data_IF_327791605148
#
_entry.id   IF_327791605148
#
_cell.length_a   1.000
_cell.length_b   1.000
_cell.length_c   1.000
_cell.angle_alpha   90.00
_cell.angle_beta   90.00
_cell.angle_gamma   90.00
#
_symmetry.space_group_name_H-M   'P 1'
#
loop_
_entity.id
_entity.type
_entity.pdbx_description
1 polymer ?
#
# COMPACT_ATOMS: atom_id res chain seq x y z
N UNK A 1 -52.88 35.35 51.10
CA UNK A 1 -51.65 35.72 50.86
C UNK A 1 -50.84 34.60 50.47
N UNK A 2 -50.71 33.97 49.16
CA UNK A 2 -49.91 32.63 48.88
C UNK A 2 -48.86 33.08 48.27
N UNK A 3 -47.91 32.49 48.97
CA UNK A 3 -46.45 32.77 48.24
C UNK A 3 -46.01 31.19 47.75
N UNK A 4 -45.52 31.46 46.19
CA UNK A 4 -45.39 30.07 45.57
C UNK A 4 -43.88 30.26 45.91
N UNK A 5 -43.19 29.03 45.56
CA UNK A 5 -42.30 29.00 45.34
C UNK A 5 -41.34 28.92 44.66
N UNK A 6 -40.31 29.79 43.67
CA UNK A 6 -39.90 29.74 42.29
C UNK A 6 -38.74 28.36 42.66
N UNK A 7 -39.11 27.12 41.64
CA UNK A 7 -38.32 26.46 40.91
C UNK A 7 -36.91 26.77 40.43
N UNK A 8 -35.51 26.85 40.89
CA UNK A 8 -34.07 26.78 40.18
C UNK A 8 -34.02 25.72 39.19
N UNK A 9 -34.12 25.37 37.92
CA UNK A 9 -33.34 24.56 37.12
C UNK A 9 -32.14 24.66 36.98
N UNK A 10 -31.55 24.09 37.65
CA UNK A 10 -30.26 23.86 37.45
C UNK A 10 -29.98 22.64 36.16
N UNK A 11 -29.48 23.66 34.70
CA UNK A 11 -29.18 22.83 33.49
C UNK A 11 -28.09 22.40 34.00
N UNK A 12 -27.49 21.46 34.06
CA UNK A 12 -26.12 20.83 33.60
C UNK A 12 -25.73 20.92 32.68
N UNK A 13 -25.21 21.54 31.76
CA UNK A 13 -24.04 21.24 31.12
C UNK A 13 -23.20 19.75 31.09
N UNK A 14 -23.19 19.01 30.18
CA UNK A 14 -22.42 17.54 30.15
C UNK A 14 -21.12 18.41 28.97
N UNK A 15 -20.37 18.16 29.61
CA UNK A 15 -19.40 18.71 29.05
C UNK A 15 -19.11 17.55 27.48
N UNK A 16 -19.09 18.31 26.55
CA UNK A 16 -19.06 17.30 25.06
C UNK A 16 -17.72 17.20 25.25
N UNK A 17 -17.26 15.71 25.03
CA UNK A 17 -15.96 15.41 25.21
C UNK A 17 -15.34 15.58 23.32
N UNK A 18 -14.37 16.67 23.54
CA UNK A 18 -13.80 17.00 22.30
C UNK A 18 -13.15 15.89 21.63
N UNK A 19 -13.93 15.12 20.59
CA UNK A 19 -13.47 14.07 19.50
C UNK A 19 -11.73 14.94 19.24
N UNK A 20 -10.60 13.79 19.82
CA UNK A 20 -9.37 14.16 19.92
C UNK A 20 -9.36 14.01 18.02
N UNK A 21 -8.33 15.38 17.66
CA UNK A 21 -7.88 15.46 16.89
C UNK A 21 -7.38 14.33 15.65
N UNK A 22 -7.57 13.62 14.70
CA UNK A 22 -7.02 12.25 14.57
C UNK A 22 -5.57 12.50 13.88
N UNK A 23 -4.33 11.62 14.41
CA UNK A 23 -3.27 11.32 14.16
C UNK A 23 -2.77 11.76 12.76
N UNK A 24 -1.80 12.67 12.76
CA UNK A 24 -1.25 12.54 11.19
C UNK A 24 -0.26 11.28 11.15
N UNK A 25 -0.44 11.08 9.61
CA UNK A 25 0.17 9.83 8.95
C UNK A 25 0.71 10.01 7.82
N UNK A 26 2.07 9.45 6.98
CA UNK A 26 2.41 9.70 6.04
C UNK A 26 1.41 8.67 4.82
N UNK A 27 1.32 9.24 3.86
CA UNK A 27 0.72 8.35 2.54
C UNK A 27 1.10 6.90 2.89
N UNK A 28 0.00 6.02 2.53
CA UNK A 28 0.38 4.54 2.95
C UNK A 28 0.21 3.75 4.00
N UNK A 29 0.91 4.73 5.22
CA UNK A 29 0.29 3.92 6.19
C UNK A 29 -1.13 3.81 7.00
N UNK A 30 -1.90 4.41 6.34
CA UNK A 30 -3.14 3.98 6.53
C UNK A 30 -3.47 4.34 8.10
N UNK A 31 -3.16 3.38 8.81
CA UNK A 31 -3.99 3.09 10.26
C UNK A 31 -2.99 4.20 11.19
N UNK A 32 -3.45 4.89 12.10
CA UNK A 32 -3.08 6.07 13.50
C UNK A 32 -2.39 5.14 13.93
N UNK A 33 -2.52 4.11 14.21
CA UNK A 33 -1.78 2.68 14.66
C UNK A 33 -1.22 1.33 14.08
N UNK A 34 0.13 1.51 13.69
CA UNK A 34 0.67 0.47 12.80
C UNK A 34 0.24 -0.95 13.39
N UNK A 35 -0.14 -0.96 14.46
CA UNK A 35 -0.65 -2.79 14.93
C UNK A 35 -1.95 -2.92 14.22
N UNK A 36 -2.98 -1.75 14.09
CA UNK A 36 -4.16 -2.10 13.74
C UNK A 36 -4.05 -2.12 11.85
N UNK A 37 -3.09 -2.23 11.16
CA UNK A 37 -2.76 -2.23 9.61
C UNK A 37 -2.79 -3.58 9.08
N UNK A 38 -2.30 -4.76 9.77
CA UNK A 38 -2.31 -6.30 9.07
C UNK A 38 -4.50 -6.63 8.89
N UNK A 39 -4.83 -6.03 10.17
CA UNK A 39 -6.12 -6.62 10.23
C UNK A 39 -7.37 -5.54 9.72
N UNK A 40 -6.62 -4.04 9.43
CA UNK A 40 -7.51 -3.29 9.15
C UNK A 40 -7.54 -3.28 7.28
N UNK A 41 -6.41 -3.88 6.57
CA UNK A 41 -6.14 -3.80 5.16
C UNK A 41 -7.42 -4.97 4.97
N UNK A 42 -6.87 -5.90 5.17
CA UNK A 42 -8.08 -7.26 5.01
C UNK A 42 -9.15 -6.91 5.13
N UNK A 43 -10.00 -5.67 5.80
CA UNK A 43 -11.04 -5.68 6.14
C UNK A 43 -11.60 -4.59 5.35
N UNK A 44 -10.48 -3.58 4.44
CA UNK A 44 -10.71 -2.17 3.65
C UNK A 44 -10.59 -2.77 2.12
N UNK A 45 -9.81 -3.91 1.88
CA UNK A 45 -9.71 -4.20 0.81
C UNK A 45 -10.07 -5.94 0.15
N UNK A 46 -11.04 -6.30 -0.10
CA UNK A 46 -11.66 -7.31 -0.78
C UNK A 46 -10.38 -8.16 -1.50
N UNK A 47 -10.05 -9.48 -1.32
CA UNK A 47 -9.36 -10.37 -1.74
C UNK A 47 -7.63 -10.03 -1.19
N UNK A 48 -7.62 -9.23 -0.55
CA UNK A 48 -5.78 -8.71 -0.07
C UNK A 48 -4.98 -9.57 -0.43
N UNK A 49 -5.15 -10.99 0.47
CA UNK A 49 -4.08 -11.94 0.09
C UNK A 49 -4.20 -12.14 -1.02
N UNK A 50 -5.44 -13.11 -2.19
CA UNK A 50 -4.93 -13.31 -3.16
C UNK A 50 -4.65 -12.35 -4.06
N UNK A 51 -4.58 -10.91 -3.77
CA UNK A 51 -3.82 -10.16 -4.24
C UNK A 51 -2.22 -9.73 -4.47
N UNK A 52 -1.56 -10.25 -2.99
CA UNK A 52 -0.26 -10.19 -2.97
C UNK A 52 0.12 -11.74 -3.10
N UNK A 53 -0.50 -12.71 -3.18
CA UNK A 53 -0.26 -14.04 -3.94
C UNK A 53 -0.40 -14.22 -5.12
N UNK A 54 -0.72 -13.35 -5.71
CA UNK A 54 -0.82 -12.93 -7.46
C UNK A 54 0.85 -12.58 -7.42
N UNK A 55 1.04 -11.71 -6.85
CA UNK A 55 2.69 -10.89 -6.85
C UNK A 55 3.35 -11.82 -7.03
N UNK A 56 3.46 -12.89 -5.89
CA UNK A 56 4.47 -13.75 -5.28
C UNK A 56 4.29 -15.00 -6.45
N UNK A 57 3.29 -15.53 -6.93
CA UNK A 57 3.09 -16.19 -8.12
C UNK A 57 4.07 -15.89 -9.26
N UNK A 58 3.88 -14.62 -9.74
CA UNK A 58 4.42 -14.22 -10.93
C UNK A 58 5.83 -13.96 -10.67
N UNK A 59 6.54 -14.02 -9.41
CA UNK A 59 8.14 -14.39 -9.62
C UNK A 59 8.95 -15.29 -10.30
N UNK A 60 10.10 -15.10 -10.99
CA UNK A 60 11.11 -16.35 -11.21
C UNK A 60 11.31 -17.00 -9.78
N UNK A 61 10.98 -18.36 -10.19
CA UNK A 61 11.12 -19.19 -8.89
C UNK A 61 12.66 -19.39 -8.15
N UNK A 62 13.59 -18.52 -9.43
CA UNK A 62 14.81 -18.81 -8.86
C UNK A 62 15.72 -17.57 -8.79
N UNK A 63 15.16 -16.57 -8.44
CA UNK A 63 15.01 -15.03 -7.99
C UNK A 63 16.26 -15.17 -6.93
N UNK A 64 16.77 -14.21 -7.40
CA UNK A 64 18.08 -14.45 -6.35
C UNK A 64 18.08 -12.95 -5.41
N UNK A 65 17.54 -11.79 -5.80
CA UNK A 65 17.52 -10.52 -5.78
C UNK A 65 15.96 -9.76 -5.90
N UNK A 66 15.35 -9.28 -5.08
CA UNK A 66 14.18 -8.78 -5.05
C UNK A 66 14.19 -7.20 -4.65
N UNK A 67 13.73 -6.39 -5.35
CA UNK A 67 13.42 -5.15 -4.62
C UNK A 67 12.18 -4.78 -4.34
N UNK A 68 11.34 -4.31 -3.35
CA UNK A 68 10.16 -4.06 -2.75
C UNK A 68 10.12 -2.82 -2.55
N UNK A 69 9.33 -1.77 -3.26
CA UNK A 69 8.96 -0.63 -2.90
C UNK A 69 7.54 -0.13 -1.90
N UNK A 70 7.43 0.27 -0.89
CA UNK A 70 6.93 0.02 0.04
C UNK A 70 6.38 -0.60 0.59
N UNK A 71 7.14 -0.88 1.60
CA UNK A 71 7.19 -2.71 2.17
C UNK A 71 5.94 -2.47 3.23
N UNK A 72 5.75 -1.28 3.77
CA UNK A 72 4.66 -1.64 4.86
C UNK A 72 5.28 -2.29 6.04
N UNK A 73 4.52 -3.05 6.37
CA UNK A 73 3.95 -4.01 7.92
C UNK A 73 4.95 -5.39 7.24
N UNK A 74 5.57 -5.63 5.52
CA UNK A 74 6.38 -6.49 5.18
C UNK A 74 5.58 -7.93 5.06
N UNK A 75 4.13 -7.82 4.67
CA UNK A 75 3.47 -8.68 3.98
C UNK A 75 3.78 -9.57 2.74
N UNK A 76 4.08 -8.26 1.75
CA UNK A 76 4.46 -8.74 0.91
C UNK A 76 5.74 -9.45 0.75
N UNK A 77 6.99 -9.06 1.49
CA UNK A 77 7.96 -9.43 1.73
C UNK A 77 7.93 -11.20 2.63
N UNK A 78 6.97 -11.50 2.95
CA UNK A 78 6.51 -12.32 3.95
C UNK A 78 6.70 -13.54 2.50
N UNK A 79 5.56 -13.28 1.60
CA UNK A 79 4.67 -13.85 0.21
C UNK A 79 5.94 -14.41 -0.53
N UNK A 80 6.88 -12.99 -0.75
CA UNK A 80 8.32 -13.25 -1.86
C UNK A 80 8.99 -14.11 -1.06
N UNK A 81 9.56 -14.06 0.22
CA UNK A 81 10.53 -15.43 0.93
C UNK A 81 9.88 -16.62 0.83
N UNK A 82 8.63 -16.67 0.85
CA UNK A 82 8.30 -18.47 0.93
C UNK A 82 7.74 -18.57 -0.80
N UNK A 83 7.68 -18.17 -1.25
CA UNK A 83 7.61 -18.26 -2.77
C UNK A 83 9.68 -18.70 -3.18
N UNK A 84 9.94 -17.69 -2.97
CA UNK A 84 11.46 -17.58 -3.45
C UNK A 84 12.50 -18.06 -2.13
N UNK A 85 12.34 -18.96 -0.94
CA UNK A 85 13.62 -19.29 -0.49
C UNK A 85 15.08 -18.94 -0.29
N UNK A 86 15.23 -19.11 -1.44
CA UNK A 86 17.25 -18.38 -1.28
C UNK A 86 17.04 -17.12 -1.80
N UNK A 87 16.31 -16.16 -2.28
CA UNK A 87 15.99 -14.92 -2.47
C UNK A 87 16.36 -14.36 -1.48
N UNK A 88 17.12 -12.64 -1.51
CA UNK A 88 17.48 -11.90 -0.56
C UNK A 88 16.75 -10.69 -0.93
N UNK A 89 15.74 -9.91 -0.18
CA UNK A 89 14.67 -8.88 -0.17
C UNK A 89 15.79 -7.59 0.18
N UNK A 90 15.46 -6.62 -0.58
CA UNK A 90 15.58 -5.38 0.08
C UNK A 90 14.51 -4.69 -0.01
N UNK A 91 14.04 -4.27 0.94
CA UNK A 91 12.47 -3.50 0.96
C UNK A 91 12.65 -1.81 1.47
N UNK A 92 12.44 -1.31 0.56
CA UNK A 92 12.13 0.17 0.89
C UNK A 92 11.10 0.75 1.12
N UNK A 93 11.02 1.53 1.80
CA UNK A 93 9.98 2.31 2.87
C UNK A 93 10.57 3.62 3.44
N UNK A 94 9.93 4.86 3.37
CA UNK A 94 10.26 6.20 4.23
C UNK A 94 9.49 6.31 5.24
N UNK A 95 8.51 5.58 5.92
CA UNK A 95 8.34 5.23 7.07
C UNK A 95 8.86 4.29 8.36
N UNK A 96 9.98 4.76 9.01
CA UNK A 96 10.35 4.55 10.17
C UNK A 96 9.79 3.49 10.95
N UNK A 97 8.42 3.66 11.31
CA UNK A 97 7.39 3.36 12.16
C UNK A 97 7.67 1.75 11.28
N UNK A 98 6.92 2.03 10.00
CA UNK A 98 6.86 1.12 9.05
C UNK A 98 7.48 0.03 9.12
N UNK A 99 9.25 0.18 9.02
CA UNK A 99 10.42 -0.21 8.57
C UNK A 99 10.61 -1.32 9.91
N UNK A 100 10.51 -0.59 11.16
CA UNK A 100 10.81 -1.36 12.35
C UNK A 100 9.59 -2.30 12.92
N UNK A 101 8.35 -2.38 12.26
CA UNK A 101 7.51 -3.55 12.40
C UNK A 101 7.71 -4.55 11.22
N UNK A 102 7.68 -4.00 10.12
CA UNK A 102 8.17 -5.12 9.23
C UNK A 102 9.38 -6.25 9.87
N UNK A 103 10.63 -5.27 9.96
CA UNK A 103 11.79 -6.35 10.59
C UNK A 103 11.35 -6.78 11.70
N UNK A 104 10.70 -6.66 12.93
CA UNK A 104 10.30 -7.55 13.88
C UNK A 104 9.56 -8.58 13.09
N UNK A 105 8.35 -8.06 12.21
CA UNK A 105 7.83 -9.38 12.02
C UNK A 105 8.61 -10.60 10.93
N UNK A 106 9.56 -10.09 10.04
CA UNK A 106 10.63 -10.80 9.86
C UNK A 106 11.37 -11.95 10.28
N UNK A 107 11.55 -11.29 11.13
CA UNK A 107 12.61 -11.96 12.26
C UNK A 107 12.07 -12.78 12.81
N UNK A 108 10.67 -12.64 13.62
CA UNK A 108 9.90 -13.55 13.95
C UNK A 108 9.30 -14.61 13.38
N UNK A 109 9.18 -14.54 11.62
CA UNK A 109 9.24 -15.67 10.78
C UNK A 109 10.35 -16.39 10.60
N UNK A 110 11.47 -15.89 10.40
CA UNK A 110 12.42 -16.60 10.53
C UNK A 110 13.49 -16.21 9.56
N UNK A 111 13.30 -14.71 8.90
CA UNK A 111 13.96 -14.41 7.55
C UNK A 111 14.87 -13.25 7.81
N UNK A 112 14.82 -13.01 8.83
CA UNK A 112 16.34 -11.49 9.31
C UNK A 112 17.86 -11.85 9.16
N UNK A 113 18.05 -12.33 8.29
CA UNK A 113 19.43 -12.64 7.20
C UNK A 113 19.05 -12.93 5.90
N UNK A 114 17.96 -12.48 5.43
CA UNK A 114 17.39 -12.62 3.97
C UNK A 114 16.36 -11.31 3.22
N UNK A 115 16.52 -10.20 4.98
CA UNK A 115 15.48 -9.42 4.52
C UNK A 115 16.38 -7.79 4.91
N UNK A 116 16.72 -7.18 4.19
CA UNK A 116 17.21 -5.71 4.64
C UNK A 116 16.05 -4.43 4.19
N UNK A 117 15.81 -3.95 5.24
CA UNK A 117 14.86 -2.39 4.93
C UNK A 117 15.41 -1.61 5.09
N UNK A 118 15.37 -0.40 4.12
CA UNK A 118 15.85 0.77 3.71
C UNK A 118 15.16 1.81 3.85
N UNK A 119 15.73 2.79 4.45
CA UNK A 119 15.00 4.18 4.75
C UNK A 119 15.14 5.04 3.66
N UNK A 120 14.17 5.36 2.94
CA UNK A 120 14.07 6.12 1.75
C UNK A 120 12.76 6.44 0.96
N UNK A 121 12.59 7.49 0.60
CA UNK A 121 11.52 7.51 -0.56
C UNK A 121 11.76 7.35 -2.01
N UNK A 122 10.95 6.25 -2.72
CA UNK A 122 11.25 5.95 -3.63
C UNK A 122 11.09 7.03 -4.92
N UNK A 123 10.54 7.58 -5.03
CA UNK A 123 10.81 9.00 -5.50
C UNK A 123 11.97 9.60 -5.74
N UNK A 124 12.70 10.12 -4.63
CA UNK A 124 13.87 10.24 -4.53
C UNK A 124 14.91 8.89 -5.11
N UNK A 125 14.92 7.80 -5.26
CA UNK A 125 15.48 6.78 -5.91
C UNK A 125 15.55 7.12 -7.13
N UNK A 126 14.23 7.36 -7.84
CA UNK A 126 13.16 7.58 -9.26
C UNK A 126 13.79 8.53 -9.65
N UNK A 127 14.81 9.66 -9.07
CA UNK A 127 15.38 11.09 -9.35
C UNK A 127 16.36 10.80 -9.06
N UNK A 128 17.34 9.48 -9.10
CA UNK A 128 18.78 9.27 -8.56
C UNK A 128 19.25 10.30 -7.58
N UNK A 129 18.73 10.69 -6.45
CA UNK A 129 18.70 11.32 -5.19
C UNK A 129 18.86 10.50 -4.17
N UNK A 130 18.44 9.24 -4.28
CA UNK A 130 18.66 7.94 -3.13
C UNK A 130 19.13 6.74 -4.02
N UNK A 131 20.44 6.31 -3.30
CA UNK A 131 21.45 5.02 -4.02
C UNK A 131 20.80 3.71 -3.15
N UNK A 132 20.35 3.25 -4.31
CA UNK A 132 20.08 1.63 -4.22
C UNK A 132 20.58 1.09 -5.34
N UNK A 133 21.70 -0.41 -4.99
CA UNK A 133 22.42 -1.11 -5.82
C UNK A 133 21.34 -1.91 -6.68
N UNK A 134 21.89 -1.45 -8.49
CA UNK A 134 21.08 -2.41 -9.23
C UNK A 134 21.26 -3.84 -9.25
N UNK A 135 20.59 -4.73 -10.54
CA UNK A 135 20.91 -6.47 -10.67
C UNK A 135 19.87 -6.86 -9.70
N UNK A 136 18.37 -6.38 -9.86
CA UNK A 136 17.50 -7.61 -9.20
C UNK A 136 17.06 -8.25 -10.59
N UNK A 137 16.14 -9.30 -9.54
CA UNK A 137 15.77 -10.36 -10.72
C UNK A 137 14.08 -9.95 -10.52
N UNK A 138 13.72 -9.65 -9.96
CA UNK A 138 12.68 -8.67 -9.89
C UNK A 138 11.98 -7.76 -9.01
N UNK A 139 11.71 -6.84 -9.09
CA UNK A 139 10.83 -5.47 -8.05
C UNK A 139 9.62 -5.69 -7.97
N UNK A 140 8.78 -5.74 -7.04
CA UNK A 140 7.56 -5.76 -6.81
C UNK A 140 7.37 -4.27 -5.61
N UNK A 141 5.66 -4.29 -5.18
CA UNK A 141 4.97 -3.22 -5.10
C UNK A 141 3.81 -3.46 -4.17
N UNK A 142 2.97 -3.04 -3.24
CA UNK A 142 1.72 -3.25 -2.88
C UNK A 142 1.38 -1.90 -2.17
N UNK A 143 0.14 -1.48 -2.64
CA UNK A 143 -0.46 -0.48 -2.13
C UNK A 143 0.51 1.28 -1.91
N UNK A 144 1.31 1.05 -2.91
CA UNK A 144 2.38 2.42 -2.37
C UNK A 144 2.47 3.33 -3.67
N UNK A 145 3.09 2.60 -4.87
CA UNK A 145 3.07 3.83 -6.05
C UNK A 145 1.79 4.37 -6.50
N UNK A 146 0.34 4.18 -5.82
CA UNK A 146 -0.56 4.75 -6.75
C UNK A 146 -0.98 6.58 -5.78
N UNK A 147 0.36 6.62 -4.01
CA UNK A 147 0.57 8.06 -3.86
C UNK A 147 1.59 8.84 -4.92
N UNK A 148 1.87 8.69 -5.71
CA UNK A 148 2.97 9.36 -6.87
C UNK A 148 2.27 9.62 -7.81
N UNK A 149 2.39 10.98 -8.03
CA UNK A 149 1.64 12.02 -9.28
C UNK A 149 2.19 11.07 -10.71
N UNK A 150 1.24 10.96 -11.78
CA UNK A 150 1.50 9.88 -13.05
C UNK A 150 2.78 10.59 -13.37
N UNK A 151 3.64 11.57 -13.68
CA UNK A 151 4.76 11.83 -13.89
C UNK A 151 5.91 11.06 -12.95
N UNK A 152 5.49 11.18 -11.99
CA UNK A 152 6.69 10.29 -10.92
C UNK A 152 6.53 8.69 -10.84
N UNK A 153 5.28 8.20 -11.39
CA UNK A 153 4.95 6.66 -11.49
C UNK A 153 5.93 6.75 -13.06
N UNK A 154 5.90 7.41 -14.00
CA UNK A 154 6.60 7.03 -14.88
C UNK A 154 8.17 6.98 -14.63
N UNK A 155 8.62 7.81 -14.16
CA UNK A 155 10.17 8.10 -13.75
C UNK A 155 10.67 6.86 -13.20
N UNK A 156 9.63 6.45 -11.78
CA UNK A 156 9.63 5.34 -11.07
C UNK A 156 9.90 3.91 -12.45
N UNK A 157 8.57 3.90 -12.79
CA UNK A 157 8.81 2.60 -13.65
C UNK A 157 9.96 2.67 -14.69
N UNK A 158 10.26 3.89 -15.49
CA UNK A 158 11.83 3.73 -15.88
C UNK A 158 13.10 3.40 -14.89
N UNK A 159 12.83 3.97 -14.35
CA UNK A 159 14.07 3.31 -13.05
C UNK A 159 14.14 2.20 -12.31
N UNK A 160 13.10 1.87 -11.95
CA UNK A 160 12.99 0.17 -12.06
C UNK A 160 13.30 -0.67 -13.20
N UNK A 161 12.65 -0.47 -14.39
CA UNK A 161 13.30 -1.40 -15.54
C UNK A 161 15.13 -1.24 -15.58
N UNK A 162 15.92 0.05 -15.17
CA UNK A 162 17.06 0.72 -15.26
C UNK A 162 17.77 -0.95 -14.34
N UNK A 163 17.48 -0.95 -13.09
CA UNK A 163 17.71 -1.66 -11.63
C UNK A 163 17.73 -3.21 -12.05
N UNK A 164 16.63 -3.44 -12.94
CA UNK A 164 16.47 -4.81 -13.13
C UNK A 164 17.33 -5.90 -14.24
N UNK A 165 17.70 -6.78 -13.82
CA UNK A 165 18.32 -7.78 -14.85
C UNK A 165 17.90 -7.73 -16.20
N UNK A 166 18.76 -8.24 -17.39
CA UNK A 166 17.96 -8.44 -18.21
C UNK A 166 16.66 -10.17 -17.85
N UNK A 167 15.30 -10.35 -18.30
CA UNK A 167 14.96 -11.07 -18.13
C UNK A 167 13.94 -10.79 -16.72
N UNK A 168 14.50 -9.58 -16.15
CA UNK A 168 13.55 -9.53 -14.70
C UNK A 168 12.40 -8.99 -14.56
N UNK A 169 11.82 -9.10 -13.89
CA UNK A 169 9.93 -8.92 -14.08
C UNK A 169 9.70 -7.28 -12.59
N UNK A 170 8.79 -6.67 -13.11
CA UNK A 170 7.68 -6.05 -12.23
C UNK A 170 6.52 -6.27 -11.93
N UNK A 171 6.14 -6.34 -10.44
CA UNK A 171 4.70 -6.72 -10.46
C UNK A 171 4.21 -5.25 -9.07
N UNK A 172 2.96 -4.76 -9.84
CA UNK A 172 2.46 -3.81 -8.75
C UNK A 172 1.40 -4.43 -8.62
N UNK A 173 0.55 -4.09 -7.29
CA UNK A 173 -0.75 -4.20 -6.87
C UNK A 173 -1.52 -2.96 -6.23
N UNK A 174 -1.92 -2.22 -6.86
CA UNK A 174 -2.91 -1.13 -6.38
C UNK A 174 -4.14 -1.06 -7.15
N UNK A 175 -5.11 -0.31 -5.88
CA UNK A 175 -5.91 0.42 -6.30
C UNK A 175 -6.06 1.11 -8.18
N UNK A 176 -7.48 0.85 -8.29
CA UNK A 176 -7.64 1.42 -10.05
C UNK A 176 -8.44 2.08 -10.12
N UNK A 177 -8.71 3.14 -10.62
CA UNK A 177 -10.02 4.20 -11.13
C UNK A 177 -10.78 2.95 -12.07
N UNK A 178 -12.34 3.01 -12.10
CA UNK A 178 -12.96 2.36 -13.09
C UNK A 178 -13.06 2.93 -13.75
N UNK A 179 -13.03 2.07 -15.21
CA UNK A 179 -13.19 2.48 -16.61
C UNK A 179 -14.12 3.62 -17.11
N UNK A 180 -15.25 3.25 -16.17
CA UNK A 180 -16.38 4.34 -16.27
C UNK A 180 -17.39 4.57 -15.13
N UNK A 181 -17.39 5.76 -14.96
CA UNK A 181 -18.36 6.37 -13.49
C UNK A 181 -19.52 5.46 -13.31
N UNK A 182 -20.09 4.87 -14.03
CA UNK A 182 -21.20 3.85 -13.70
C UNK A 182 -20.56 2.48 -12.79
N UNK A 183 -19.65 2.77 -12.90
CA UNK A 183 -18.73 1.52 -12.00
C UNK A 183 -18.14 1.87 -10.72
N UNK A 184 -17.94 3.12 -10.64
CA UNK A 184 -17.88 3.66 -9.24
C UNK A 184 -18.62 3.56 -8.24
N UNK A 185 -20.05 3.02 -8.47
CA UNK A 185 -20.93 2.93 -7.09
C UNK A 185 -20.70 1.07 -6.82
N UNK A 186 -20.58 0.12 -8.28
CA UNK A 186 -20.61 -1.64 -7.69
C UNK A 186 -19.20 -1.46 -7.24
N UNK A 187 -18.07 -0.75 -7.28
CA UNK A 187 -16.80 -0.72 -6.69
C UNK A 187 -16.71 -0.12 -5.45
N UNK A 188 -17.66 0.50 -4.74
CA UNK A 188 -18.00 1.54 -3.58
C UNK A 188 -18.71 -0.02 -3.13
N UNK A 189 -20.34 -0.55 -3.32
CA UNK A 189 -20.42 -1.59 -3.03
C UNK A 189 -19.89 -2.93 -2.24
N UNK A 190 -19.19 -3.16 -3.11
CA UNK A 190 -18.51 -4.75 -2.99
C UNK A 190 -17.25 -3.81 -2.14
N UNK A 191 -16.88 -3.22 -1.58
CA UNK A 191 -15.85 -2.69 -0.49
C UNK A 191 -16.94 -2.60 0.70
N UNK A 192 -18.39 -2.45 0.61
CA UNK A 192 -19.06 -2.17 1.51
C UNK A 192 -19.36 -3.95 2.31
N UNK A 193 -19.66 -4.64 0.96
CA UNK A 193 -20.64 -5.94 1.49
C UNK A 193 -19.00 -6.70 1.38
N UNK A 194 -17.98 -6.74 1.63
CA UNK A 194 -16.62 -7.28 1.75
C UNK A 194 -16.59 -7.06 3.22
N UNK A 195 -16.63 -5.87 3.55
CA UNK A 195 -16.06 -5.44 4.96
C UNK A 195 -17.38 -5.70 6.34
N UNK A 196 -18.77 -6.13 5.54
CA UNK A 196 -19.38 -6.72 6.13
C UNK A 196 -19.46 -8.19 6.47
N UNK A 197 -18.46 -9.16 5.47
CA UNK A 197 -18.60 -10.33 5.43
C UNK A 197 -17.45 -10.22 6.41
N UNK A 198 -16.25 -9.84 6.53
CA UNK A 198 -15.61 -9.79 7.59
C UNK A 198 -15.53 -8.92 9.20
N UNK A 199 -16.96 -8.64 9.13
CA UNK A 199 -17.83 -8.42 10.69
C UNK A 199 -17.52 -7.11 10.77
N UNK A 200 -17.10 -6.55 10.13
CA UNK A 200 -17.32 -4.84 10.33
C UNK A 200 -17.88 -3.89 9.47
N UNK A 201 -17.74 -2.68 9.75
CA UNK A 201 -18.43 -1.73 8.66
C UNK A 201 -17.32 -0.66 8.29
N UNK A 202 -17.13 -0.69 6.74
CA UNK A 202 -15.95 0.50 6.48
C UNK A 202 -16.15 1.75 7.51
N UNK A 203 -16.98 2.28 8.11
CA UNK A 203 -16.79 3.92 8.70
C UNK A 203 -16.12 3.08 10.05
N UNK A 204 -16.45 1.97 10.68
CA UNK A 204 -15.26 1.44 11.67
C UNK A 204 -14.17 1.40 11.71
N UNK A 205 -14.08 0.65 10.24
CA UNK A 205 -12.35 0.54 9.53
C UNK A 205 -11.68 1.63 9.72
N UNK A 206 -12.68 3.04 9.00
CA UNK A 206 -12.07 3.67 8.67
C UNK A 206 -12.23 4.88 10.31
N UNK A 207 -13.02 4.80 11.06
CA UNK A 207 -12.38 5.36 12.11
C UNK A 207 -11.52 4.78 13.09
N UNK A 208 -10.31 4.07 12.42
CA UNK A 208 -9.00 3.68 12.74
C UNK A 208 -7.92 4.58 12.13
N UNK A 209 -8.19 4.83 11.10
CA UNK A 209 -7.78 5.87 9.78
C UNK A 209 -6.80 7.01 10.68
N UNK A 210 -5.65 7.18 9.94
CA UNK A 210 -5.12 8.48 10.54
C UNK A 210 -5.18 9.47 9.57
N UNK A 211 -5.06 10.75 9.60
CA UNK A 211 -5.19 11.99 8.45
C UNK A 211 -3.67 12.02 7.88
N UNK A 212 -3.81 11.61 6.28
CA UNK A 212 -2.54 11.50 5.48
C UNK A 212 -2.54 12.70 5.36
N UNK A 213 -0.96 13.47 5.48
CA UNK A 213 -0.25 14.41 5.09
C UNK A 213 0.53 14.25 3.99
N UNK A 214 0.45 14.80 2.71
CA UNK A 214 1.77 14.72 1.82
C UNK A 214 3.56 14.35 2.68
N UNK A 215 4.15 13.71 2.23
CA UNK A 215 5.62 13.33 2.38
C UNK A 215 6.38 12.81 0.77
N UNK A 216 7.57 13.66 1.67
CA UNK A 216 8.63 13.66 -0.19
C UNK A 216 7.93 13.74 -1.62
N UNK A 217 8.04 12.82 -1.78
CA UNK A 217 7.20 12.37 -3.30
C UNK A 217 5.94 12.00 -3.38
N UNK A 218 5.66 11.32 -2.39
CA UNK A 218 4.08 10.71 -1.52
C UNK A 218 3.14 11.73 -1.29
N UNK A 219 1.62 11.61 -2.29
CA UNK A 219 0.34 12.30 -1.77
C UNK A 219 -0.55 11.19 -1.15
N UNK A 220 -1.72 11.71 -0.48
CA UNK A 220 -2.56 11.08 -0.70
C UNK A 220 -3.35 10.56 -2.17
N UNK A 221 -4.14 9.77 -2.16
CA UNK A 221 -4.68 8.69 -3.50
C UNK A 221 -4.53 9.37 -5.14
N UNK A 222 -3.47 9.10 -5.52
CA UNK A 222 -2.77 9.71 -6.98
C UNK A 222 -3.92 8.56 -7.99
N UNK A 223 -4.40 8.33 -8.06
CA UNK A 223 -4.98 6.94 -8.66
C UNK A 223 -4.84 7.38 -10.36
N UNK A 224 -4.80 6.43 -10.77
CA UNK A 224 -5.09 6.17 -12.26
C UNK A 224 -5.85 4.76 -12.55
N UNK A 225 -6.15 4.96 -13.97
CA UNK A 225 -7.38 3.61 -14.74
C UNK A 225 -6.20 2.55 -14.79
N UNK A 226 -6.28 1.41 -15.08
CA UNK A 226 -5.22 0.10 -15.48
C UNK A 226 -4.73 0.21 -17.03
N UNK A 227 -5.59 1.38 -17.79
CA UNK A 227 -4.97 1.05 -19.13
C UNK A 227 -3.58 2.46 -19.19
N UNK A 228 -4.15 3.35 -18.30
CA UNK A 228 -3.20 4.51 -17.69
C UNK A 228 -2.07 3.90 -17.15
N UNK A 229 -1.88 3.03 -16.89
CA UNK A 229 -0.33 2.26 -16.10
C UNK A 229 -0.31 1.47 -16.77
N UNK A 230 -0.63 0.79 -17.53
CA UNK A 230 0.04 0.06 -18.40
C UNK A 230 0.67 0.24 -19.53
N UNK A 231 0.28 1.75 -20.24
CA UNK A 231 0.48 2.63 -21.12
C UNK A 231 1.89 3.15 -20.50
N UNK A 232 1.99 3.55 -18.98
CA UNK A 232 3.41 4.07 -18.73
C UNK A 232 4.11 3.00 -18.46
N UNK A 233 4.09 1.54 -18.64
CA UNK A 233 4.50 0.80 -18.22
C UNK A 233 5.51 0.37 -19.31
N UNK A 234 4.22 0.29 -20.63
CA UNK A 234 5.44 0.29 -22.04
C UNK A 234 6.44 1.80 -22.72
N UNK A 235 5.90 2.70 -22.05
CA UNK A 235 6.57 3.82 -22.22
C UNK A 235 7.71 3.64 -21.35
N UNK A 236 8.20 3.70 -20.13
CA UNK A 236 8.89 2.81 -19.60
C UNK A 236 9.82 1.58 -20.28
N UNK A 237 9.06 0.90 -20.85
CA UNK A 237 10.13 -0.17 -21.73
C UNK A 237 9.87 -1.35 -21.71
N UNK A 238 8.96 -1.59 -20.97
CA UNK A 238 8.55 -3.11 -20.10
C UNK A 238 7.74 -3.80 -21.37
N UNK A 239 8.17 -4.92 -21.79
CA UNK A 239 7.51 -5.35 -22.65
C UNK A 239 8.00 -7.04 -22.76
N UNK A 240 6.69 -8.55 -22.61
CA UNK A 240 5.16 -7.70 -22.28
C UNK A 240 5.04 -7.22 -21.42
N UNK A 241 4.19 -6.05 -21.12
CA UNK A 241 3.13 -6.17 -19.99
C UNK A 241 1.92 -6.72 -19.78
N UNK A 242 1.07 -7.14 -18.72
CA UNK A 242 0.51 -7.95 -18.19
C UNK A 242 -0.29 -7.69 -17.10
N UNK A 243 -1.47 -8.09 -16.93
CA UNK A 243 -2.24 -8.46 -15.84
C UNK A 243 -2.60 -9.76 -15.37
N UNK A 244 -1.78 -10.06 -14.39
CA UNK A 244 -1.74 -11.14 -13.84
C UNK A 244 -3.45 -11.30 -13.43
N UNK A 245 -3.78 -10.37 -12.54
CA UNK A 245 -4.99 -10.84 -11.41
C UNK A 245 -5.59 -9.34 -11.41
N UNK A 246 -7.07 -9.10 -11.10
CA UNK A 246 -7.53 -7.60 -11.35
C UNK A 246 -9.07 -8.41 -10.78
N UNK A 247 -9.33 -7.90 -10.00
CA UNK A 247 -10.88 -7.94 -8.82
C UNK A 247 -11.32 -6.08 -8.50
N UNK A 248 -12.32 -6.11 -9.56
CA UNK A 248 -12.95 -4.69 -9.73
C UNK A 248 -11.93 -3.67 -9.62
N UNK A 249 -12.07 -2.52 -8.44
CA UNK A 249 -10.96 -1.43 -8.32
C UNK A 249 -9.86 -1.49 -7.53
N UNK A 250 -8.86 -3.06 -7.90
CA UNK A 250 -7.74 -3.55 -7.32
C UNK A 250 -6.95 -4.03 -8.51
N UNK A 251 -6.24 -3.93 -9.11
CA UNK A 251 -4.97 -4.81 -10.04
C UNK A 251 -3.74 -5.23 -9.64
N UNK A 252 -3.17 -6.35 -9.91
CA UNK A 252 -1.88 -6.40 -10.55
C UNK A 252 -1.52 -6.51 -11.74
N UNK A 253 -0.62 -5.83 -11.79
CA UNK A 253 -0.09 -5.46 -13.13
C UNK A 253 1.49 -5.11 -13.49
N UNK A 254 2.16 -5.47 -14.14
CA UNK A 254 2.98 -5.29 -14.74
C UNK A 254 3.94 -6.04 -15.96
N UNK A 255 5.24 -5.51 -16.09
CA UNK A 255 5.93 -6.37 -16.78
C UNK A 255 7.19 -6.66 -17.04
N UNK A 256 7.86 -6.76 -18.17
CA UNK A 256 9.10 -7.90 -18.48
C UNK A 256 10.14 -7.33 -19.01
N UNK A 257 11.54 -7.33 -18.95
CA UNK A 257 12.73 -6.54 -19.02
C UNK A 257 13.60 -7.21 -20.17
#
# INVERSE_FOLDING_TARGET
MSSNPTIHSTDAQHPQASAAEPKEIFPGEVFANTADFDTGIRQLLPRYEEMLDAIALCLPSNAQRVLELGCGTGELSIKVLRRCPATQVVAVDYSPRMLEFAKSKLEAAGYAQQWAGVEGDFGEWANHQLSIEDGFDACVSSLAIHHLTHEMKLKLFSRIRESLNPGGVFWNADPVLPESPVLSDAYKSIREDWAAQQGATLAEVRAKTGKSTPYGHSNPDQLATLDAHLQMLKTAGFDPVAVPWKYYGLAVFGGFV
#
